data_IF_997973915813
#
_entry.id   IF_997973915813
#
_cell.length_a   1.000
_cell.length_b   1.000
_cell.length_c   1.000
_cell.angle_alpha   90.00
_cell.angle_beta   90.00
_cell.angle_gamma   90.00
#
_symmetry.space_group_name_H-M   'P 1'
#
loop_
_entity.id
_entity.type
_entity.pdbx_description
1 polymer ?
#
# COMPACT_ATOMS: atom_id res chain seq x y z
N UNK A 1 -5.16 19.43 5.34
CA UNK A 1 -5.80 20.41 4.15
C UNK A 1 -5.61 21.76 4.70
N UNK A 2 -4.86 23.04 3.95
CA UNK A 2 -5.21 24.76 4.76
C UNK A 2 -6.53 25.12 5.23
N UNK A 3 -6.76 25.63 5.95
CA UNK A 3 -8.12 26.16 6.49
C UNK A 3 -8.64 27.22 5.63
N UNK A 4 -7.66 27.59 4.80
CA UNK A 4 -8.32 28.75 3.46
C UNK A 4 -9.16 27.87 2.70
N UNK A 5 -9.02 27.00 2.24
CA UNK A 5 -9.15 26.36 1.08
C UNK A 5 -10.82 26.11 1.40
N UNK A 6 -11.34 25.76 3.03
CA UNK A 6 -13.27 25.56 2.93
C UNK A 6 -13.21 26.87 3.01
N UNK A 7 -12.60 28.48 3.24
CA UNK A 7 -13.36 29.18 2.79
C UNK A 7 -13.58 30.42 1.84
N UNK A 8 -13.01 29.56 0.96
CA UNK A 8 -12.69 30.76 -0.74
C UNK A 8 -14.15 30.57 -1.13
N UNK A 9 -14.02 31.86 -1.53
CA UNK A 9 -15.71 32.10 -2.43
C UNK A 9 -15.79 31.35 -3.42
N UNK A 10 -17.50 30.80 -3.31
CA UNK A 10 -17.74 30.23 -4.27
C UNK A 10 -17.67 30.80 -5.88
N UNK A 11 -16.68 29.99 -6.83
CA UNK A 11 -16.71 30.50 -8.18
C UNK A 11 -17.65 29.28 -9.42
N UNK A 12 -18.95 29.82 -10.00
CA UNK A 12 -19.61 28.67 -10.56
C UNK A 12 -18.71 28.72 -12.52
N UNK A 13 -17.63 28.76 -12.29
CA UNK A 13 -17.17 28.71 -13.41
C UNK A 13 -16.95 27.50 -13.83
N UNK A 14 -17.38 26.90 -14.63
CA UNK A 14 -16.89 24.99 -15.36
C UNK A 14 -16.47 24.65 -14.14
N UNK A 15 -17.27 23.54 -13.73
CA UNK A 15 -16.72 22.40 -12.70
C UNK A 15 -15.81 21.41 -13.94
N UNK A 16 -14.90 21.85 -13.83
CA UNK A 16 -13.71 20.50 -14.14
C UNK A 16 -13.96 19.52 -12.47
N UNK A 17 -14.87 18.38 -13.07
CA UNK A 17 -14.71 16.95 -12.38
C UNK A 17 -13.40 16.88 -11.20
N UNK A 18 -12.85 17.44 -10.51
CA UNK A 18 -12.00 16.80 -9.90
C UNK A 18 -11.88 15.81 -9.65
N UNK A 19 -11.13 14.53 -9.85
CA UNK A 19 -11.15 13.49 -9.52
C UNK A 19 -12.30 12.38 -10.00
N UNK A 20 -13.12 12.49 -11.71
CA UNK A 20 -13.78 12.20 -12.27
C UNK A 20 -14.38 10.71 -12.20
N UNK A 21 -13.03 9.94 -12.03
CA UNK A 21 -13.45 8.44 -11.81
C UNK A 21 -14.17 8.14 -10.06
N UNK A 22 -13.32 8.67 -9.12
CA UNK A 22 -14.06 8.59 -8.14
C UNK A 22 -15.78 9.32 -7.94
N UNK A 23 -15.91 10.27 -8.42
CA UNK A 23 -17.00 11.44 -8.68
C UNK A 23 -18.13 10.35 -9.46
N UNK A 24 -17.65 9.83 -10.43
CA UNK A 24 -18.53 8.78 -11.42
C UNK A 24 -18.95 7.76 -10.21
N UNK A 25 -18.00 6.65 -9.88
CA UNK A 25 -18.06 5.53 -9.14
C UNK A 25 -19.76 5.99 -7.69
N UNK A 26 -19.11 7.03 -6.77
CA UNK A 26 -19.87 7.76 -5.91
C UNK A 26 -21.48 8.05 -6.70
N UNK A 27 -21.53 9.07 -7.68
CA UNK A 27 -22.52 9.41 -8.30
C UNK A 27 -23.48 8.37 -8.31
N UNK A 28 -22.90 7.12 -9.48
CA UNK A 28 -23.72 5.60 -9.75
C UNK A 28 -24.20 5.32 -8.76
N UNK A 29 -23.09 5.09 -7.20
CA UNK A 29 -23.33 4.09 -6.61
C UNK A 29 -24.33 5.07 -5.50
N UNK A 30 -24.71 6.28 -5.81
CA UNK A 30 -25.50 6.85 -4.65
C UNK A 30 -26.93 6.76 -5.65
N UNK A 31 -27.07 7.18 -6.76
CA UNK A 31 -27.82 7.06 -7.91
C UNK A 31 -28.90 6.00 -7.91
N UNK A 32 -28.21 4.85 -8.00
CA UNK A 32 -28.81 3.58 -9.01
C UNK A 32 -29.47 2.73 -7.50
N UNK A 33 -30.84 2.22 -7.83
CA UNK A 33 -31.51 1.11 -7.21
C UNK A 33 -31.43 0.42 -7.97
N UNK A 34 -30.44 -1.12 -7.77
CA UNK A 34 -30.53 -2.41 -8.49
C UNK A 34 -31.31 -2.84 -8.68
N UNK A 35 -31.97 -2.93 -7.35
CA UNK A 35 -32.87 -4.04 -6.81
C UNK A 35 -34.31 -3.41 -7.52
N UNK A 36 -34.89 -2.16 -7.27
CA UNK A 36 -35.61 -1.57 -8.06
C UNK A 36 -36.04 -1.43 -9.67
N UNK A 37 -34.84 -1.23 -10.01
CA UNK A 37 -34.23 -0.66 -11.45
C UNK A 37 -34.44 0.64 -11.52
N UNK A 38 -34.38 1.58 -10.62
CA UNK A 38 -34.67 3.16 -10.46
C UNK A 38 -33.58 3.59 -10.07
N UNK A 39 -33.63 5.09 -10.86
CA UNK A 39 -32.68 6.40 -10.48
C UNK A 39 -32.87 7.30 -9.89
N UNK A 40 -31.85 7.57 -8.68
CA UNK A 40 -32.46 9.02 -8.28
C UNK A 40 -31.58 9.92 -8.65
N UNK A 41 -32.00 11.60 -9.21
CA UNK A 41 -31.23 12.72 -9.44
C UNK A 41 -30.12 12.79 -8.18
N UNK A 42 -29.00 12.71 -8.82
CA UNK A 42 -27.64 13.12 -7.85
C UNK A 42 -27.33 14.56 -8.25
N UNK A 43 -27.14 15.84 -7.61
CA UNK A 43 -26.40 16.90 -8.16
C UNK A 43 -25.20 16.89 -7.46
N UNK A 44 -23.72 16.52 -7.69
CA UNK A 44 -22.87 16.87 -7.47
C UNK A 44 -22.92 18.15 -7.34
N UNK A 45 -22.25 18.40 -6.17
CA UNK A 45 -21.43 20.05 -5.57
C UNK A 45 -20.34 20.16 -6.03
N UNK A 46 -19.59 21.25 -5.96
CA UNK A 46 -18.00 21.61 -6.16
C UNK A 46 -17.10 21.16 -5.09
N UNK A 47 -16.50 20.84 -4.78
CA UNK A 47 -15.50 20.12 -3.49
C UNK A 47 -15.05 20.63 -2.94
N UNK A 48 -15.06 22.27 -3.44
CA UNK A 48 -15.27 23.52 -2.18
C UNK A 48 -16.20 23.92 -1.57
N UNK A 49 -17.42 23.62 -2.19
CA UNK A 49 -18.40 23.78 -1.29
C UNK A 49 -18.24 23.31 0.18
N UNK A 50 -18.76 24.77 1.09
CA UNK A 50 -18.79 24.47 2.30
C UNK A 50 -19.49 23.50 2.44
N UNK A 51 -19.67 22.77 4.05
CA UNK A 51 -20.98 21.84 4.46
C UNK A 51 -21.97 22.47 4.76
N UNK A 52 -22.24 23.24 4.71
CA UNK A 52 -23.49 24.30 5.14
C UNK A 52 -23.36 24.45 3.61
N UNK A 53 -23.31 25.06 2.59
CA UNK A 53 -23.37 25.22 1.19
C UNK A 53 -24.45 24.33 0.49
N UNK A 54 -24.58 23.16 0.93
CA UNK A 54 -25.78 22.31 0.39
C UNK A 54 -27.35 22.47 0.63
N UNK A 55 -28.32 22.41 0.56
CA UNK A 55 -29.75 21.56 0.95
C UNK A 55 -29.39 20.83 2.07
N UNK A 56 -29.22 21.27 3.34
CA UNK A 56 -28.74 19.99 4.05
C UNK A 56 -29.60 21.00 5.62
N UNK A 57 -30.66 21.25 5.92
CA UNK A 57 -31.47 21.76 6.70
C UNK A 57 -31.61 20.43 7.96
N UNK A 58 -31.45 19.37 7.39
CA UNK A 58 -32.00 18.24 7.82
C UNK A 58 -30.92 17.33 8.28
N UNK A 59 -29.46 18.17 8.56
CA UNK A 59 -28.13 17.30 8.77
C UNK A 59 -27.57 17.00 7.33
N UNK A 60 -27.28 15.84 7.58
CA UNK A 60 -25.71 15.21 6.26
C UNK A 60 -25.43 13.72 6.65
N UNK A 61 -25.39 12.51 5.88
CA UNK A 61 -24.83 11.47 5.92
C UNK A 61 -23.63 11.79 5.57
N UNK A 62 -22.10 11.15 6.12
CA UNK A 62 -21.16 11.67 5.86
C UNK A 62 -20.55 9.95 5.53
N UNK A 63 -19.71 10.14 4.15
CA UNK A 63 -19.20 8.31 4.15
C UNK A 63 -17.82 8.58 4.10
N UNK A 64 -16.95 8.12 5.35
CA UNK A 64 -15.58 7.87 4.67
C UNK A 64 -15.03 6.66 4.15
N UNK A 65 -14.73 6.85 2.91
CA UNK A 65 -14.51 5.33 2.37
C UNK A 65 -12.55 5.85 2.05
N UNK A 66 -11.77 6.35 2.57
CA UNK A 66 -10.78 6.33 2.98
C UNK A 66 -9.96 4.98 2.26
N UNK A 67 -10.33 4.19 3.69
CA UNK A 67 -9.82 2.61 3.68
C UNK A 67 -11.58 2.56 2.88
N UNK A 68 -11.36 1.68 1.57
CA UNK A 68 -12.36 0.52 1.02
C UNK A 68 -12.46 -0.56 1.82
N UNK A 69 -11.64 -1.26 2.32
CA UNK A 69 -11.86 -2.18 3.70
C UNK A 69 -12.59 -2.22 4.86
N UNK A 70 -12.31 -0.54 4.99
CA UNK A 70 -12.71 -0.39 6.31
C UNK A 70 -13.66 0.95 6.06
N UNK A 71 -14.61 1.21 5.49
CA UNK A 71 -15.85 2.08 5.00
C UNK A 71 -16.54 2.21 6.26
N UNK A 72 -16.42 3.59 6.92
CA UNK A 72 -17.19 4.29 8.05
C UNK A 72 -18.53 5.26 7.34
N UNK A 73 -19.09 5.22 8.16
CA UNK A 73 -19.95 6.50 8.10
C UNK A 73 -20.39 7.20 9.27
N UNK A 74 -20.74 8.20 9.15
CA UNK A 74 -21.90 9.02 10.72
C UNK A 74 -23.17 9.78 10.05
N UNK A 75 -24.31 9.95 11.07
CA UNK A 75 -24.86 11.38 10.40
C UNK A 75 -23.93 12.73 11.68
N UNK A 76 -24.05 13.42 10.75
CA UNK A 76 -24.07 14.82 11.70
C UNK A 76 -25.34 15.68 11.19
N UNK A 77 -25.33 17.11 12.26
CA UNK A 77 -26.28 18.00 12.73
C UNK A 77 -25.42 19.30 12.76
N UNK A 78 -25.88 20.08 12.13
CA UNK A 78 -24.27 21.46 11.84
C UNK A 78 -25.13 22.39 12.28
N UNK A 79 -26.48 23.10 12.18
CA UNK A 79 -27.37 23.57 12.93
C UNK A 79 -28.14 23.34 13.41
N UNK A 80 -28.67 23.35 14.89
CA UNK A 80 -30.45 22.64 15.74
C UNK A 80 -31.35 22.72 14.36
N UNK A 81 -31.86 22.01 14.54
CA UNK A 81 -32.79 21.58 14.04
C UNK A 81 -33.93 23.08 13.65
N UNK A 82 -34.47 23.20 12.66
CA UNK A 82 -35.61 24.05 12.58
C UNK A 82 -36.75 23.40 13.34
N UNK A 83 -36.69 23.13 14.76
CA UNK A 83 -37.91 22.36 15.11
C UNK A 83 -38.89 23.67 15.09
N UNK A 84 -39.60 23.23 13.72
CA UNK A 84 -41.20 23.19 13.34
C UNK A 84 -41.83 24.12 14.55
N UNK A 85 -42.10 25.25 14.64
CA UNK A 85 -42.45 25.99 15.49
C UNK A 85 -43.98 25.53 16.55
N UNK A 86 -44.03 24.67 16.80
CA UNK A 86 -44.59 24.31 18.21
C UNK A 86 -44.29 24.96 19.14
N UNK A 87 -44.80 26.34 19.91
CA UNK A 87 -44.84 27.16 20.59
C UNK A 87 -44.95 26.31 21.91
N UNK A 88 -45.20 24.88 21.73
CA UNK A 88 -44.74 24.44 23.24
C UNK A 88 -43.87 23.20 23.65
N UNK A 89 -42.93 23.49 23.14
CA UNK A 89 -41.49 22.55 23.28
C UNK A 89 -41.20 23.09 24.28
N UNK A 90 -41.10 22.44 25.50
CA UNK A 90 -40.48 22.38 26.69
C UNK A 90 -38.88 22.56 26.66
N UNK A 91 -38.44 23.30 27.56
CA UNK A 91 -37.36 23.51 27.36
C UNK A 91 -35.75 22.81 27.41
N UNK A 92 -36.12 21.56 27.98
CA UNK A 92 -35.59 20.14 28.18
C UNK A 92 -34.58 19.75 26.25
N UNK A 93 -35.97 20.03 25.43
CA UNK A 93 -35.63 19.29 24.12
C UNK A 93 -34.92 20.44 23.26
N UNK A 94 -34.53 21.35 23.75
CA UNK A 94 -33.90 22.06 22.98
C UNK A 94 -32.09 22.03 23.45
N UNK A 95 -32.22 21.72 24.89
CA UNK A 95 -30.84 21.26 25.41
C UNK A 95 -30.40 19.72 24.75
N UNK A 96 -31.27 18.88 24.98
CA UNK A 96 -30.96 17.63 23.55
C UNK A 96 -30.36 17.99 22.42
N UNK A 97 -31.23 18.65 22.11
CA UNK A 97 -31.02 19.18 20.31
C UNK A 97 -29.35 19.48 20.10
N UNK A 98 -29.30 20.62 21.37
CA UNK A 98 -27.65 20.86 21.06
C UNK A 98 -26.98 20.21 21.85
N UNK A 99 -26.94 19.16 22.27
CA UNK A 99 -26.05 18.07 22.81
C UNK A 99 -25.30 17.23 21.55
N UNK A 100 -26.46 17.27 20.39
CA UNK A 100 -26.18 16.45 19.34
C UNK A 100 -25.40 17.05 18.30
N UNK A 101 -25.17 18.41 18.26
CA UNK A 101 -24.83 19.19 17.21
C UNK A 101 -23.36 19.09 17.06
N UNK A 102 -22.91 18.31 16.25
CA UNK A 102 -21.63 17.93 15.95
C UNK A 102 -21.16 17.20 16.54
N UNK A 103 -22.07 16.29 16.69
CA UNK A 103 -21.61 15.15 17.11
C UNK A 103 -21.43 13.53 15.77
N UNK A 104 -20.88 12.88 15.60
CA UNK A 104 -20.90 12.10 14.84
C UNK A 104 -22.52 10.76 15.38
N UNK A 105 -23.55 11.01 14.94
CA UNK A 105 -24.40 10.23 15.37
C UNK A 105 -24.86 8.57 14.19
N UNK A 106 -25.45 7.79 15.28
CA UNK A 106 -25.85 6.30 14.16
C UNK A 106 -26.99 6.48 13.68
N UNK A 107 -27.33 5.62 13.07
CA UNK A 107 -28.47 5.73 12.44
C UNK A 107 -29.70 5.81 13.37
N UNK A 108 -29.49 4.69 14.14
CA UNK A 108 -30.83 4.90 15.18
C UNK A 108 -31.04 6.15 15.90
N UNK A 109 -29.94 6.96 16.22
CA UNK A 109 -29.78 8.42 16.68
C UNK A 109 -30.27 9.32 16.03
N UNK A 110 -29.99 9.37 14.54
CA UNK A 110 -30.47 10.38 13.49
C UNK A 110 -32.29 10.17 13.59
N UNK A 111 -32.54 8.81 13.23
CA UNK A 111 -33.89 8.73 12.57
C UNK A 111 -34.64 8.97 13.92
N UNK A 112 -33.98 8.64 15.39
CA UNK A 112 -34.86 8.78 16.22
C UNK A 112 -35.25 10.75 16.56
N UNK A 113 -34.13 11.59 16.04
CA UNK A 113 -34.23 12.49 15.81
C UNK A 113 -35.26 13.17 14.60
N UNK A 114 -34.80 12.27 13.98
CA UNK A 114 -35.89 12.93 12.36
C UNK A 114 -37.32 12.81 12.84
N UNK A 115 -37.57 11.44 13.17
CA UNK A 115 -38.96 10.45 13.17
C UNK A 115 -39.54 10.50 14.59
N UNK A 116 -39.79 11.60 15.68
CA UNK A 116 -40.26 10.94 16.84
C UNK A 116 -41.64 10.59 16.37
N UNK A 117 -41.59 9.45 17.30
CA UNK A 117 -43.11 8.67 16.85
C UNK A 117 -43.01 7.02 16.47
N UNK A 118 -41.59 6.94 15.96
CA UNK A 118 -40.76 5.35 15.79
C UNK A 118 -40.84 5.39 14.49
N UNK A 119 -39.71 4.02 14.48
CA UNK A 119 -38.99 3.49 13.50
C UNK A 119 -40.24 2.62 12.51
N UNK A 120 -40.55 2.77 11.47
CA UNK A 120 -41.41 1.46 10.62
C UNK A 120 -40.71 0.09 10.52
N UNK A 121 -40.78 -0.92 10.37
CA UNK A 121 -40.55 -1.97 10.37
C UNK A 121 -39.64 -1.86 9.46
N UNK A 122 -39.30 -1.40 7.91
CA UNK A 122 -38.07 -2.04 7.17
C UNK A 122 -37.08 -0.76 7.38
N UNK A 123 -37.83 0.29 8.68
CA UNK A 123 -36.41 1.45 9.10
C UNK A 123 -35.37 0.56 10.12
N UNK A 124 -36.46 0.36 10.68
CA UNK A 124 -35.71 -0.74 11.95
C UNK A 124 -34.49 -1.72 11.50
N UNK A 125 -34.90 -2.66 10.16
CA UNK A 125 -34.19 -3.68 9.76
C UNK A 125 -32.93 -3.14 8.47
N UNK A 126 -32.96 -2.07 8.41
CA UNK A 126 -32.23 -0.54 7.72
C UNK A 126 -30.96 -0.06 8.59
N UNK A 127 -31.61 0.22 10.00
CA UNK A 127 -30.65 0.34 11.52
C UNK A 127 -29.68 -0.69 12.00
N UNK A 128 -30.40 -1.77 12.03
CA UNK A 128 -29.85 -2.68 12.09
C UNK A 128 -28.48 -3.18 11.61
N UNK A 129 -28.95 -3.39 10.21
CA UNK A 129 -27.86 -3.35 9.16
C UNK A 129 -27.01 -2.19 9.21
N UNK A 130 -27.21 -1.17 9.40
CA UNK A 130 -26.28 -0.06 9.29
C UNK A 130 -25.18 0.24 10.82
N UNK A 131 -25.94 -0.95 11.71
CA UNK A 131 -25.10 -0.93 12.82
C UNK A 131 -24.22 -1.77 12.81
N UNK A 132 -23.78 -2.25 11.78
CA UNK A 132 -22.84 -3.20 11.26
C UNK A 132 -21.20 -2.80 10.67
N UNK A 133 -22.37 -1.51 10.33
CA UNK A 133 -21.15 -0.04 9.63
C UNK A 133 -20.32 0.04 10.34
N UNK A 134 -19.14 0.52 10.52
CA UNK A 134 -17.89 1.50 11.42
C UNK A 134 -18.56 2.81 11.27
N UNK A 135 -19.02 3.58 12.52
CA UNK A 135 -19.16 4.62 12.83
C UNK A 135 -17.74 5.76 12.37
N UNK A 136 -17.71 6.89 12.27
CA UNK A 136 -16.60 7.78 11.92
C UNK A 136 -16.33 8.62 12.99
N UNK A 137 -15.37 8.25 13.96
CA UNK A 137 -14.51 9.18 15.16
C UNK A 137 -14.98 10.95 14.96
N UNK A 138 -15.21 11.18 16.43
CA UNK A 138 -15.29 12.58 16.14
C UNK A 138 -13.78 13.43 16.03
N UNK A 139 -12.36 12.33 15.84
CA UNK A 139 -11.12 12.67 15.66
C UNK A 139 -10.65 12.67 14.34
N UNK A 140 -11.15 11.67 13.37
CA UNK A 140 -11.44 11.39 12.19
C UNK A 140 -11.90 12.65 11.10
N UNK A 141 -12.92 13.39 11.72
CA UNK A 141 -13.92 14.38 11.87
C UNK A 141 -12.85 15.38 11.91
N UNK A 142 -12.77 15.96 13.05
CA UNK A 142 -11.68 17.05 13.17
C UNK A 142 -10.50 16.85 12.31
N UNK A 143 -9.67 16.19 11.79
CA UNK A 143 -8.75 16.38 11.05
C UNK A 143 -8.87 16.55 9.46
N UNK A 144 -9.98 15.48 9.37
CA UNK A 144 -10.75 16.23 8.07
C UNK A 144 -11.14 17.42 7.72
N UNK A 145 -11.97 17.70 8.38
CA UNK A 145 -12.75 18.87 9.06
C UNK A 145 -12.73 19.91 10.32
N UNK A 146 -11.96 20.45 10.23
CA UNK A 146 -11.75 21.15 11.73
C UNK A 146 -13.02 22.19 12.05
N UNK A 147 -13.54 22.04 13.15
CA UNK A 147 -14.58 22.82 13.44
C UNK A 147 -15.08 22.65 14.49
N UNK A 148 -14.47 21.91 15.74
CA UNK A 148 -14.78 21.41 17.39
C UNK A 148 -16.14 20.50 17.29
N UNK A 149 -15.38 19.19 16.58
CA UNK A 149 -16.35 18.37 16.52
C UNK A 149 -16.49 17.72 18.44
N UNK A 150 -17.45 17.11 18.62
CA UNK A 150 -17.49 16.91 20.23
C UNK A 150 -17.26 15.24 20.13
N UNK A 151 -16.73 14.66 21.14
CA UNK A 151 -16.63 13.29 20.90
C UNK A 151 -18.43 12.83 21.59
N UNK A 152 -18.84 11.49 20.97
CA UNK A 152 -20.08 11.34 21.33
C UNK A 152 -20.20 10.86 23.51
N UNK A 153 -18.71 10.83 24.04
CA UNK A 153 -18.91 10.63 24.81
C UNK A 153 -18.86 11.83 26.07
N UNK A 154 -18.63 12.83 25.12
CA UNK A 154 -18.41 14.07 25.70
C UNK A 154 -20.09 14.95 25.54
N UNK A 155 -20.88 14.35 24.64
CA UNK A 155 -21.83 14.49 24.03
C UNK A 155 -23.11 13.80 25.25
N UNK A 156 -22.49 12.97 25.77
CA UNK A 156 -23.73 11.88 27.08
C UNK A 156 -24.09 10.82 25.97
N UNK A 157 -23.99 10.50 24.78
CA UNK A 157 -23.81 9.27 23.86
C UNK A 157 -23.24 8.26 24.25
N UNK A 158 -23.57 6.77 24.05
CA UNK A 158 -22.88 6.09 24.11
C UNK A 158 -21.69 5.96 23.12
N UNK A 159 -20.49 5.08 23.47
CA UNK A 159 -19.53 4.72 22.77
C UNK A 159 -19.74 3.87 21.99
N UNK A 160 -19.52 3.73 21.00
CA UNK A 160 -19.46 2.68 19.37
C UNK A 160 -17.59 1.81 19.17
N UNK A 161 -17.90 0.51 19.20
CA UNK A 161 -16.54 0.27 18.90
C UNK A 161 -16.07 1.00 17.43
N UNK A 162 -15.09 1.03 17.85
CA UNK A 162 -13.87 1.49 17.28
C UNK A 162 -12.88 0.35 16.23
N UNK A 163 -13.06 -0.78 16.83
CA UNK A 163 -12.43 -1.49 15.62
C UNK A 163 -13.11 -2.67 14.49
N UNK A 164 -12.36 -2.23 13.40
CA UNK A 164 -13.30 -3.44 12.30
C UNK A 164 -13.01 -4.52 12.91
N UNK A 165 -14.24 -5.50 12.65
CA UNK A 165 -14.72 -6.65 12.41
C UNK A 165 -13.16 -7.13 11.13
N UNK A 166 -12.39 -7.70 11.16
CA UNK A 166 -11.35 -7.85 9.92
C UNK A 166 -11.87 -8.52 8.91
N UNK A 167 -12.71 -7.65 8.04
CA UNK A 167 -13.00 -8.17 6.62
C UNK A 167 -12.18 -8.02 5.38
N UNK A 168 -11.39 -9.19 5.10
CA UNK A 168 -10.86 -9.49 3.88
C UNK A 168 -9.30 -8.37 3.74
N UNK A 169 -8.31 -8.96 4.31
CA UNK A 169 -7.18 -8.21 4.08
C UNK A 169 -6.78 -8.67 2.49
N UNK A 170 -7.09 -8.63 1.16
CA UNK A 170 -7.00 -9.25 0.04
C UNK A 170 -7.43 -8.48 -0.92
N UNK A 171 -7.89 -7.49 -1.01
CA UNK A 171 -8.04 -6.74 -2.16
C UNK A 171 -7.03 -5.54 -1.89
N UNK A 172 -6.50 -4.57 -3.06
CA UNK A 172 -5.64 -3.16 -3.00
C UNK A 172 -6.40 -2.51 -2.49
N UNK A 173 -5.96 -1.27 -2.07
CA UNK A 173 -6.44 -0.03 -1.55
C UNK A 173 -6.68 0.49 -3.30
N UNK A 174 -7.72 1.84 -2.91
CA UNK A 174 -8.59 2.38 -3.97
C UNK A 174 -6.61 3.38 -3.90
N UNK A 175 -6.03 3.59 -3.50
CA UNK A 175 -4.55 3.98 -3.44
C UNK A 175 -3.65 3.52 -4.24
N UNK A 176 -3.52 2.54 -3.44
CA UNK A 176 -2.34 1.31 -4.44
C UNK A 176 -2.98 1.21 -6.31
N UNK A 177 -4.36 1.13 -6.31
CA UNK A 177 -4.70 0.92 -7.64
C UNK A 177 -4.49 2.44 -8.40
N UNK A 178 -4.99 3.36 -7.92
CA UNK A 178 -4.93 4.58 -8.48
C UNK A 178 -3.33 5.20 -9.03
N UNK A 179 -2.80 4.94 -7.82
CA UNK A 179 -0.84 4.99 -7.99
C UNK A 179 -0.22 4.10 -9.35
N UNK A 180 -0.67 2.62 -9.19
CA UNK A 180 -0.55 1.57 -10.41
C UNK A 180 -0.62 2.52 -11.56
N UNK A 181 -2.44 2.92 -12.20
CA UNK A 181 -2.61 3.51 -13.03
C UNK A 181 -1.58 4.71 -13.22
N UNK A 182 -1.19 5.46 -12.45
CA UNK A 182 -0.53 6.62 -12.53
C UNK A 182 0.97 5.96 -13.10
N UNK A 183 1.52 5.29 -12.78
CA UNK A 183 2.90 4.52 -13.02
C UNK A 183 2.59 4.14 -14.24
N UNK A 184 1.68 3.39 -14.83
CA UNK A 184 1.36 2.87 -16.09
C UNK A 184 1.22 4.06 -17.50
N UNK A 185 0.78 5.16 -16.66
CA UNK A 185 0.78 6.02 -17.76
C UNK A 185 2.53 7.31 -17.50
N UNK A 186 2.52 7.32 -16.77
CA UNK A 186 4.77 7.70 -16.52
C UNK A 186 5.10 7.19 -17.34
N UNK A 187 5.01 6.05 -17.59
CA UNK A 187 5.97 4.81 -18.21
C UNK A 187 5.69 5.19 -20.11
N UNK A 188 4.52 6.05 -20.10
CA UNK A 188 4.63 6.20 -21.63
C UNK A 188 4.96 7.76 -21.92
N UNK A 189 4.76 8.43 -21.10
CA UNK A 189 4.73 10.11 -21.68
C UNK A 189 4.95 10.91 -20.38
N UNK A 190 5.90 12.00 -20.58
CA UNK A 190 6.88 12.64 -19.51
C UNK A 190 4.63 13.65 -19.19
N UNK A 191 4.31 13.11 -18.32
CA UNK A 191 3.33 13.93 -17.73
C UNK A 191 3.53 15.00 -17.12
N UNK A 192 2.73 15.90 -17.18
CA UNK A 192 2.64 17.29 -15.91
C UNK A 192 1.95 17.36 -14.86
N UNK A 193 1.94 15.80 -14.41
CA UNK A 193 1.24 15.22 -13.17
C UNK A 193 2.70 14.56 -12.22
N UNK A 194 3.66 14.22 -12.97
CA UNK A 194 4.65 13.70 -12.53
C UNK A 194 4.97 14.42 -11.15
N UNK A 195 5.62 15.98 -11.24
CA UNK A 195 6.05 17.13 -10.02
C UNK A 195 4.77 16.54 -8.96
N UNK A 196 3.34 16.43 -9.26
CA UNK A 196 2.21 16.20 -8.20
C UNK A 196 2.07 15.46 -7.46
N UNK A 197 2.45 14.19 -8.52
CA UNK A 197 2.64 12.74 -7.87
C UNK A 197 3.47 12.41 -7.27
N UNK A 198 4.71 12.60 -6.83
CA UNK A 198 5.88 12.98 -6.48
C UNK A 198 5.83 13.41 -5.29
N UNK A 199 5.06 14.41 -5.07
CA UNK A 199 4.89 14.83 -3.57
C UNK A 199 4.03 13.84 -2.76
N UNK A 200 3.81 13.01 -2.91
CA UNK A 200 3.13 12.24 -2.51
C UNK A 200 3.57 11.38 -1.92
N UNK A 201 3.67 11.19 -0.10
CA UNK A 201 4.92 10.29 0.69
C UNK A 201 4.78 8.82 0.58
N UNK A 202 3.82 8.38 -0.15
CA UNK A 202 3.70 6.54 -0.37
C UNK A 202 4.43 7.13 -2.10
N UNK A 203 5.44 7.78 -2.65
CA UNK A 203 5.44 7.68 -4.32
C UNK A 203 6.23 6.47 -4.42
N UNK A 204 7.76 6.87 -3.59
CA UNK A 204 8.80 6.10 -3.97
C UNK A 204 8.35 4.51 -3.61
N UNK A 205 8.08 4.60 -2.34
CA UNK A 205 7.54 2.78 -1.85
C UNK A 205 6.99 2.55 -2.64
N UNK A 206 5.79 3.30 -3.60
CA UNK A 206 5.07 2.52 -4.27
C UNK A 206 5.71 2.11 -6.02
N UNK A 207 6.64 3.14 -5.94
CA UNK A 207 7.21 2.98 -7.57
C UNK A 207 7.66 1.77 -7.46
N UNK A 208 8.76 1.26 -6.24
CA UNK A 208 10.03 0.57 -6.12
C UNK A 208 8.61 -0.87 -6.14
N UNK A 209 8.05 -0.76 -5.61
CA UNK A 209 6.98 -1.93 -5.56
C UNK A 209 6.21 -2.34 -6.72
N UNK A 210 5.50 -1.65 -7.83
CA UNK A 210 5.43 -1.37 -8.61
C UNK A 210 6.30 -2.17 -10.12
N UNK A 211 7.64 -1.33 -9.80
CA UNK A 211 8.47 -1.87 -10.56
C UNK A 211 9.20 -3.37 -10.57
N UNK A 212 9.42 -3.65 -8.96
CA UNK A 212 9.74 -5.17 -8.78
C UNK A 212 8.59 -6.23 -8.85
N UNK A 213 7.10 -6.06 -9.12
CA UNK A 213 6.08 -6.48 -9.80
C UNK A 213 6.28 -6.52 -11.18
N UNK A 214 6.39 -5.66 -11.98
CA UNK A 214 6.44 -5.65 -13.86
C UNK A 214 8.04 -5.16 -13.96
N UNK A 215 9.00 -5.57 -13.76
CA UNK A 215 10.28 -5.55 -14.08
C UNK A 215 10.85 -5.29 -16.08
N UNK A 216 9.82 -6.02 -16.50
CA UNK A 216 9.66 -5.79 -17.94
C UNK A 216 9.81 -4.50 -18.33
N UNK A 217 8.63 -3.73 -17.72
CA UNK A 217 8.47 -2.25 -18.26
C UNK A 217 9.74 -1.39 -18.26
N UNK A 218 10.70 -1.64 -17.68
CA UNK A 218 12.05 -0.80 -17.44
C UNK A 218 12.76 -0.74 -18.95
N UNK A 219 12.68 -1.60 -19.56
CA UNK A 219 13.20 -1.76 -20.67
C UNK A 219 12.39 -1.67 -21.94
N UNK A 220 10.89 -1.82 -21.86
CA UNK A 220 10.19 -2.12 -22.75
C UNK A 220 9.37 -0.31 -22.96
N UNK A 221 9.61 0.10 -22.07
CA UNK A 221 8.93 1.50 -22.35
C UNK A 221 9.69 2.57 -22.25
N UNK A 222 9.14 3.77 -22.58
CA UNK A 222 10.20 4.83 -22.71
C UNK A 222 10.72 5.17 -22.21
N UNK A 223 9.83 5.45 -20.91
CA UNK A 223 10.67 6.57 -19.43
C UNK A 223 10.84 4.86 -18.16
N UNK A 224 10.50 4.03 -18.42
CA UNK A 224 10.76 2.95 -17.64
C UNK A 224 12.01 2.73 -17.09
N UNK A 225 13.64 3.04 -17.60
CA UNK A 225 14.52 3.36 -16.74
C UNK A 225 14.97 4.41 -16.10
N UNK A 226 14.10 5.32 -16.80
CA UNK A 226 14.10 6.70 -16.17
C UNK A 226 13.49 6.55 -14.77
N UNK A 227 12.21 6.20 -14.83
CA UNK A 227 11.55 5.91 -13.77
C UNK A 227 12.46 4.80 -12.31
N UNK A 228 12.99 3.91 -13.18
CA UNK A 228 13.85 3.00 -12.28
C UNK A 228 15.13 4.01 -11.92
N UNK A 229 15.73 4.47 -12.14
CA UNK A 229 16.71 5.72 -11.72
C UNK A 229 16.14 6.03 -10.65
N UNK A 230 14.92 6.75 -10.53
CA UNK A 230 14.60 8.06 -9.84
C UNK A 230 14.14 6.89 -8.69
N UNK A 231 13.73 5.90 -8.74
CA UNK A 231 12.74 5.08 -7.90
C UNK A 231 14.46 4.06 -6.58
N UNK A 232 15.89 4.12 -7.61
CA UNK A 232 16.80 4.00 -7.15
C UNK A 232 17.61 5.00 -6.12
N UNK A 233 17.48 6.35 -6.72
CA UNK A 233 18.22 7.29 -5.95
C UNK A 233 18.08 7.26 -4.64
N UNK A 234 19.16 7.46 -3.62
CA UNK A 234 19.88 7.47 -2.68
C UNK A 234 19.34 6.51 -1.52
N UNK A 235 19.46 5.19 -2.64
CA UNK A 235 19.45 3.98 -1.57
C UNK A 235 21.08 3.45 -1.29
N UNK A 236 20.90 3.27 0.16
CA UNK A 236 21.72 2.21 0.51
C UNK A 236 21.88 1.28 0.20
N UNK A 237 21.16 0.43 0.08
CA UNK A 237 20.80 -1.20 -0.27
C UNK A 237 20.38 -1.04 -1.86
N UNK A 238 21.04 -1.50 -2.86
CA UNK A 238 20.79 -1.64 -4.07
C UNK A 238 20.47 -3.08 -4.88
N UNK A 239 18.91 -2.81 -4.52
CA UNK A 239 18.75 -4.78 -5.19
C UNK A 239 18.25 -4.53 -6.69
N UNK A 240 18.94 -5.18 -7.48
CA UNK A 240 19.09 -5.38 -9.13
C UNK A 240 18.60 -6.50 -9.37
N UNK A 241 18.11 -7.42 -8.66
CA UNK A 241 17.71 -9.34 -9.06
C UNK A 241 16.51 -9.25 -9.90
N UNK A 242 14.99 -8.24 -9.28
CA UNK A 242 14.37 -8.23 -10.13
C UNK A 242 14.21 -7.50 -11.62
N UNK A 243 15.41 -7.12 -11.50
CA UNK A 243 16.04 -6.34 -13.65
C UNK A 243 16.82 -7.14 -14.06
N UNK A 244 16.89 -8.12 -14.42
CA UNK A 244 17.73 -9.12 -14.68
C UNK A 244 18.22 -8.74 -16.71
N UNK A 245 17.19 -8.15 -17.02
CA UNK A 245 17.38 -7.42 -18.44
C UNK A 245 18.64 -6.12 -18.83
N UNK A 246 18.68 -5.68 -17.34
CA UNK A 246 19.78 -4.40 -17.28
C UNK A 246 21.37 -4.24 -18.16
N UNK A 247 21.47 -3.52 -18.58
CA UNK A 247 22.97 -3.47 -19.39
C UNK A 247 23.55 -2.97 -18.31
N UNK A 248 24.73 -3.24 -18.59
CA UNK A 248 26.35 -3.02 -17.37
C UNK A 248 26.45 -1.07 -17.64
N UNK A 249 25.67 -0.05 -18.65
CA UNK A 249 25.62 0.81 -18.63
C UNK A 249 24.59 1.49 -17.91
N UNK A 250 23.60 0.91 -17.72
CA UNK A 250 22.55 0.45 -17.23
C UNK A 250 22.71 1.12 -15.71
N UNK A 251 23.26 -0.08 -15.36
CA UNK A 251 23.80 -0.92 -13.78
C UNK A 251 24.17 0.51 -13.33
N UNK A 252 25.53 0.97 -14.66
CA UNK A 252 26.24 2.01 -13.48
C UNK A 252 25.44 3.15 -13.57
N UNK A 253 25.01 3.84 -14.34
CA UNK A 253 23.81 4.72 -13.94
C UNK A 253 23.00 4.85 -12.22
N UNK A 254 22.66 3.53 -12.22
CA UNK A 254 22.19 2.88 -10.95
C UNK A 254 22.69 3.40 -10.11
N UNK A 255 23.87 2.95 -10.42
CA UNK A 255 25.10 2.67 -8.95
C UNK A 255 25.43 4.03 -8.48
N UNK A 256 25.62 4.86 -9.83
CA UNK A 256 25.86 6.48 -9.44
C UNK A 256 24.91 7.32 -8.79
N UNK A 257 23.61 7.13 -9.43
CA UNK A 257 22.42 8.10 -8.56
C UNK A 257 22.26 7.05 -7.10
N UNK A 258 22.83 5.85 -6.84
CA UNK A 258 22.22 5.36 -5.61
C UNK A 258 23.37 6.44 -4.46
N UNK A 259 23.41 5.96 -2.81
CA UNK A 259 23.37 6.80 -1.89
C UNK A 259 25.00 6.87 -1.92
N UNK A 260 25.56 7.93 -1.61
CA UNK A 260 27.24 7.70 -1.28
C UNK A 260 27.62 6.86 -0.34
N UNK A 261 26.59 6.51 0.74
CA UNK A 261 27.05 5.75 1.93
C UNK A 261 26.38 4.24 1.80
N UNK A 262 26.00 3.75 0.14
CA UNK A 262 26.02 2.57 0.04
C UNK A 262 26.41 1.77 0.00
N UNK A 263 26.07 0.17 1.01
CA UNK A 263 26.89 -1.11 1.40
C UNK A 263 26.47 -1.72 0.96
N UNK A 264 25.48 -2.36 0.13
CA UNK A 264 25.15 -3.43 -0.59
C UNK A 264 24.54 -3.60 -2.09
N UNK A 265 24.91 -4.28 -2.93
CA UNK A 265 24.80 -4.27 -3.93
C UNK A 265 24.14 -5.63 -4.53
N UNK A 266 23.12 -6.02 -4.78
CA UNK A 266 22.51 -7.43 -5.19
C UNK A 266 22.64 -7.06 -7.33
N UNK A 267 23.26 -8.05 -7.45
CA UNK A 267 23.63 -7.96 -9.56
C UNK A 267 22.90 -9.35 -9.93
N UNK A 268 22.49 -10.16 -8.87
CA UNK A 268 22.07 -11.49 -9.35
C UNK A 268 21.03 -11.60 -10.53
N UNK A 269 21.02 -12.42 -11.47
CA UNK A 269 20.48 -12.81 -12.81
C UNK A 269 20.63 -11.41 -13.32
N UNK A 270 21.43 -10.55 -13.41
CA UNK A 270 21.31 -10.10 -14.43
C UNK A 270 22.80 -10.05 -15.82
N UNK A 271 22.36 -10.75 -16.56
CA UNK A 271 22.92 -11.91 -17.49
C UNK A 271 23.82 -10.70 -18.59
N UNK A 272 23.62 -9.59 -18.71
CA UNK A 272 24.76 -8.56 -19.06
C UNK A 272 25.69 -8.16 -18.92
N UNK A 273 26.01 -7.97 -17.69
CA UNK A 273 27.24 -7.40 -16.47
C UNK A 273 28.45 -8.55 -17.07
N UNK A 274 29.38 -8.12 -17.31
CA UNK A 274 30.70 -8.11 -17.29
C UNK A 274 31.78 -7.75 -15.85
N UNK A 275 32.89 -9.08 -15.81
CA UNK A 275 33.87 -8.39 -14.48
C UNK A 275 34.11 -7.36 -14.53
N UNK A 276 34.72 -6.38 -15.83
CA UNK A 276 35.18 -5.06 -16.54
C UNK A 276 33.90 -4.34 -16.08
N UNK A 277 32.32 -4.60 -15.70
CA UNK A 277 31.49 -3.21 -15.16
C UNK A 277 31.59 -3.39 -13.52
N UNK A 278 31.79 -4.75 -13.14
CA UNK A 278 32.08 -4.56 -11.62
C UNK A 278 33.19 -4.30 -11.03
N UNK A 279 34.01 -3.98 -11.72
CA UNK A 279 35.56 -3.33 -11.71
C UNK A 279 35.12 -1.91 -11.43
N UNK A 280 34.42 -1.41 -12.81
CA UNK A 280 33.67 0.38 -12.43
C UNK A 280 32.91 0.56 -11.72
N UNK A 281 31.97 -0.39 -11.15
CA UNK A 281 31.40 -0.11 -10.12
C UNK A 281 31.97 0.18 -8.59
N UNK A 282 32.95 -0.65 -8.39
CA UNK A 282 33.76 -0.99 -7.43
C UNK A 282 34.94 0.45 -7.12
N UNK A 283 35.43 0.96 -8.22
CA UNK A 283 36.11 1.50 -8.41
C UNK A 283 35.38 3.66 -8.03
N UNK A 284 34.59 2.97 -8.38
CA UNK A 284 33.12 4.49 -8.10
C UNK A 284 32.17 4.56 -6.54
N UNK A 285 32.11 3.47 -5.92
CA UNK A 285 31.47 3.58 -4.76
C UNK A 285 31.91 2.45 -3.90
N UNK A 286 31.33 2.57 -2.51
CA UNK A 286 32.34 1.51 -1.53
C UNK A 286 30.98 0.42 -1.09
N UNK A 287 30.95 -0.38 -2.09
CA UNK A 287 30.35 -1.88 -1.64
C UNK A 287 31.42 -2.61 -0.87
N UNK A 288 30.36 -2.56 0.60
CA UNK A 288 30.43 -3.44 1.21
C UNK A 288 30.28 -5.56 1.16
N UNK A 289 29.21 -4.99 0.37
CA UNK A 289 28.48 -6.24 0.34
C UNK A 289 27.92 -6.85 -1.11
N UNK A 290 28.44 -7.34 -2.17
CA UNK A 290 28.66 -7.49 -3.43
C UNK A 290 27.90 -9.50 -3.77
N UNK A 291 26.16 -9.23 -3.77
CA UNK A 291 25.43 -10.91 -4.05
C UNK A 291 25.89 -10.55 -6.33
N UNK A 292 25.91 -11.60 -6.58
CA UNK A 292 26.49 -11.89 -7.91
C UNK A 292 26.17 -13.33 -8.28
N UNK A 293 24.93 -13.68 -8.24
CA UNK A 293 24.12 -14.95 -8.37
C UNK A 293 23.55 -15.04 -9.41
N UNK A 294 24.23 -16.26 -9.99
CA UNK A 294 23.78 -16.42 -11.58
C UNK A 294 24.27 -15.51 -12.44
N UNK A 295 25.68 -15.12 -12.27
CA UNK A 295 26.41 -14.04 -13.43
C UNK A 295 26.84 -15.09 -14.29
N UNK A 296 26.99 -15.80 -15.33
CA UNK A 296 27.92 -16.91 -15.99
C UNK A 296 28.76 -16.02 -16.49
N UNK A 297 28.72 -14.53 -16.69
CA UNK A 297 30.16 -13.30 -17.58
C UNK A 297 30.48 -13.03 -16.50
N UNK A 298 30.28 -13.41 -14.92
CA UNK A 298 31.65 -12.76 -14.01
C UNK A 298 32.08 -14.09 -13.78
N UNK A 299 33.59 -14.10 -13.81
CA UNK A 299 34.71 -14.56 -13.59
C UNK A 299 34.82 -14.18 -11.98
N UNK A 300 34.97 -15.08 -10.94
CA UNK A 300 35.00 -14.93 -9.45
C UNK A 300 36.28 -15.06 -9.39
N UNK A 301 37.24 -15.44 -9.76
CA UNK A 301 39.29 -15.58 -9.80
C UNK A 301 39.65 -14.44 -9.98
N UNK A 302 39.34 -13.63 -11.08
CA UNK A 302 39.18 -12.58 -11.81
C UNK A 302 38.67 -11.42 -10.52
N UNK A 303 37.42 -11.09 -10.06
CA UNK A 303 37.12 -10.82 -8.90
C UNK A 303 37.81 -10.70 -7.38
N UNK A 304 38.19 -12.19 -7.39
CA UNK A 304 39.32 -11.60 -6.22
C UNK A 304 40.74 -11.17 -5.98
N UNK A 305 40.92 -10.84 -7.15
CA UNK A 305 41.83 -9.56 -7.26
C UNK A 305 41.25 -8.10 -7.01
N UNK A 306 40.66 -8.17 -7.40
CA UNK A 306 40.05 -6.97 -7.05
C UNK A 306 39.29 -6.63 -5.70
N UNK A 307 38.36 -7.52 -5.49
CA UNK A 307 38.12 -7.35 -3.96
C UNK A 307 39.16 -7.84 -2.67
N UNK A 308 40.51 -8.31 -2.77
CA UNK A 308 41.44 -8.58 -2.01
C UNK A 308 42.07 -7.27 -1.76
N UNK A 309 42.38 -5.98 -2.11
CA UNK A 309 42.46 -4.65 -2.40
C UNK A 309 41.51 -3.90 -2.19
N UNK A 310 39.83 -3.86 -1.75
CA UNK A 310 38.82 -2.97 -2.49
C UNK A 310 38.30 -3.33 -0.98
N UNK A 311 36.72 -2.39 -0.78
CA UNK A 311 36.02 -2.39 0.36
C UNK A 311 35.36 -3.47 0.34
N UNK A 312 34.88 -4.45 -0.88
CA UNK A 312 34.14 -5.60 -0.53
C UNK A 312 34.83 -6.31 0.57
N UNK A 313 33.84 -6.46 1.39
CA UNK A 313 34.25 -8.07 3.05
C UNK A 313 33.32 -8.53 2.70
N UNK A 314 32.22 -8.90 1.92
CA UNK A 314 31.40 -10.22 1.52
C UNK A 314 30.85 -10.59 -0.07
N UNK A 315 31.73 -11.28 -0.43
CA UNK A 315 31.31 -11.64 -1.79
C UNK A 315 30.36 -12.65 -2.10
N UNK A 316 29.24 -12.61 -2.36
CA UNK A 316 28.37 -14.17 -2.42
C UNK A 316 27.92 -14.31 -3.86
N UNK A 317 28.59 -15.44 -4.30
CA UNK A 317 28.81 -15.94 -5.50
C UNK A 317 28.24 -17.07 -5.84
N UNK A 318 27.69 -18.25 -7.36
CA UNK A 318 27.18 -18.98 -6.97
C UNK A 318 28.36 -20.39 -6.99
N UNK A 319 29.74 -20.14 -7.52
CA UNK A 319 30.93 -20.84 -7.97
C UNK A 319 31.53 -21.08 -6.35
N UNK A 320 31.21 -20.06 -5.41
CA UNK A 320 31.37 -20.55 -3.86
C UNK A 320 30.69 -21.51 -3.40
N UNK A 321 29.66 -21.43 -3.77
CA UNK A 321 28.63 -22.84 -3.31
C UNK A 321 29.21 -23.85 -4.07
N UNK A 322 29.19 -24.10 -5.18
CA UNK A 322 29.38 -25.29 -6.05
C UNK A 322 31.26 -25.49 -5.61
N UNK A 323 32.26 -25.19 -5.40
CA UNK A 323 33.67 -24.95 -5.38
C UNK A 323 33.52 -25.67 -3.49
N UNK A 324 32.55 -25.80 -2.98
CA UNK A 324 32.22 -26.58 -1.36
C UNK A 324 31.61 -27.79 -1.78
N UNK A 325 30.94 -28.05 -2.56
CA UNK A 325 30.42 -29.37 -2.94
C UNK A 325 31.12 -29.93 -3.85
N UNK A 326 32.00 -29.76 -4.61
CA UNK A 326 33.18 -30.27 -5.53
C UNK A 326 34.20 -30.53 -4.83
N UNK A 327 34.84 -30.30 -3.87
CA UNK A 327 35.64 -30.38 -3.22
C UNK A 327 35.36 -31.36 -2.00
N UNK A 328 34.29 -31.75 -1.53
CA UNK A 328 33.52 -32.77 -0.72
C UNK A 328 33.16 -33.78 -1.73
N UNK A 329 33.18 -34.15 -3.55
CA UNK A 329 32.94 -34.66 -4.20
C UNK A 329 34.12 -35.76 -4.66
N UNK A 330 35.72 -34.41 -4.20
CA UNK A 330 37.10 -34.63 -4.19
C UNK A 330 37.47 -36.01 -3.64
N UNK A 331 36.99 -35.39 -2.17
CA UNK A 331 36.90 -36.16 -1.11
C UNK A 331 36.23 -37.22 -1.09
N UNK A 332 35.00 -37.54 -1.42
CA UNK A 332 34.38 -38.98 -1.69
C UNK A 332 34.65 -39.42 -2.94
N UNK A 333 35.57 -39.15 -3.72
CA UNK A 333 36.41 -39.89 -4.38
C UNK A 333 37.05 -40.60 -4.26
N UNK A 334 38.27 -39.87 -3.68
CA UNK A 334 39.05 -40.36 -2.60
C UNK A 334 38.75 -41.45 -1.62
N UNK A 335 37.08 -41.05 -0.95
CA UNK A 335 36.61 -42.59 0.03
C UNK A 335 36.28 -43.72 -1.05
N UNK A 336 35.86 -42.72 -2.28
CA UNK A 336 35.34 -44.24 -3.80
C UNK A 336 36.85 -45.19 -3.49
N UNK A 337 37.76 -44.48 -4.03
CA UNK A 337 39.12 -45.63 -4.02
C UNK A 337 39.19 -46.11 -2.75
N UNK A 338 39.12 -45.93 -1.86
CA UNK A 338 39.75 -46.18 -0.04
C UNK A 338 38.07 -47.25 0.08
N UNK A 339 36.79 -47.06 -0.63
CA UNK A 339 35.49 -47.91 0.01
C UNK A 339 35.68 -49.41 -0.85
N UNK A 340 36.94 -49.26 -2.42
CA UNK A 340 37.28 -50.83 -2.42
C UNK A 340 37.98 -51.54 -1.48
N UNK A 341 38.72 -50.97 -0.45
CA UNK A 341 39.53 -51.38 0.46
C UNK A 341 39.31 -50.63 1.97
N UNK A 342 38.41 -51.38 2.62
CA UNK A 342 37.74 -51.68 3.50
C UNK A 342 36.28 -52.00 4.14
N UNK A 343 35.45 -53.05 4.91
CA UNK A 343 34.60 -53.31 5.46
C UNK A 343 34.56 -52.69 6.97
N UNK A 344 33.86 -51.82 7.16
CA UNK A 344 34.15 -51.70 8.85
C UNK A 344 34.33 -50.50 9.14
N UNK A 345 33.49 -49.26 9.27
CA UNK A 345 33.32 -48.10 10.23
C UNK A 345 31.65 -47.24 10.47
N UNK A 346 30.65 -48.46 10.98
CA UNK A 346 29.28 -48.22 11.13
C UNK A 346 28.77 -47.70 12.54
N UNK A 347 29.46 -45.97 12.66
CA UNK A 347 29.01 -45.32 13.55
C UNK A 347 28.20 -43.78 13.10
N UNK A 348 28.41 -43.27 12.15
CA UNK A 348 28.13 -41.92 11.79
C UNK A 348 26.79 -42.09 11.28
N UNK A 349 26.46 -43.01 10.08
CA UNK A 349 25.45 -43.35 9.52
C UNK A 349 23.62 -43.26 10.32
N UNK A 350 24.23 -43.25 11.57
CA UNK A 350 23.06 -43.40 12.58
C UNK A 350 21.81 -41.52 12.17
N UNK A 351 22.81 -40.36 12.16
CA UNK A 351 21.96 -39.21 12.36
C UNK A 351 21.65 -38.58 11.11
N UNK A 352 21.65 -39.31 9.97
CA UNK A 352 21.09 -38.80 8.46
C UNK A 352 19.96 -39.61 8.40
N UNK A 353 20.10 -41.03 8.84
CA UNK A 353 18.44 -41.78 8.78
C UNK A 353 17.57 -41.34 9.48
N UNK A 354 17.66 -40.44 10.03
CA UNK A 354 16.71 -40.07 11.27
C UNK A 354 15.86 -38.48 10.29
N UNK A 355 17.00 -37.95 9.91
CA UNK A 355 16.61 -36.64 8.97
C UNK A 355 15.57 -36.94 7.82
N UNK A 356 15.99 -37.71 7.24
CA UNK A 356 15.73 -38.53 5.52
C UNK A 356 14.37 -39.10 5.89
N UNK A 357 14.02 -39.97 7.61
CA UNK A 357 13.08 -40.77 7.58
C UNK A 357 11.71 -39.23 8.06
N UNK A 358 12.56 -38.37 9.07
CA UNK A 358 11.52 -37.28 9.68
C UNK A 358 11.02 -36.25 7.79
N UNK A 359 11.87 -36.21 6.56
CA UNK A 359 11.10 -35.25 5.79
C UNK A 359 10.44 -36.47 4.71
N UNK A 360 10.65 -37.84 4.64
CA UNK A 360 9.58 -38.68 3.99
C UNK A 360 8.21 -38.48 4.91
N UNK A 361 7.88 -38.42 5.99
CA UNK A 361 7.11 -38.48 6.82
C UNK A 361 6.17 -37.17 6.59
N UNK A 362 6.84 -36.19 6.68
CA UNK A 362 6.10 -34.97 6.39
C UNK A 362 5.96 -34.58 4.94
N UNK A 363 6.72 -35.35 3.89
CA UNK A 363 6.36 -35.07 2.32
C UNK A 363 4.61 -36.19 2.30
N UNK A 364 4.05 -37.29 3.21
CA UNK A 364 3.46 -38.12 2.93
C UNK A 364 2.36 -37.44 3.56
N UNK A 365 2.42 -36.49 4.46
CA UNK A 365 1.07 -36.07 5.20
C UNK A 365 0.41 -34.87 4.46
N UNK A 366 0.94 -34.58 3.38
CA UNK A 366 0.62 -33.46 1.99
C UNK A 366 0.27 -34.09 0.70
N UNK A 367 0.07 -35.10 1.02
CA UNK A 367 -0.94 -36.07 -0.27
C UNK A 367 -1.69 -36.89 -0.51
N UNK A 368 -2.28 -36.60 1.45
CA UNK A 368 -3.90 -37.18 1.22
C UNK A 368 -4.98 -36.43 1.22
#
# INVERSE_FOLDING_TARGET
MPHETWNAPYRREVCDQEFPFVTSCLVHGAAVDLKRGDCSNISPLDWSTPFDGGDNNDGVTIIDFTDPHHVRFCFAVFDGFEQLNDEDSDTDGLAESERKMLVPLTAAEYLDFYKPGGLTGELKKLVEQMNEVLLIDSDALEDAWPRGWSSRVQAGLPGVPTQPSAINAGAPSLTDIAMEKTFEKLLEEEHSLREKVEELPSYLPNLRTFLAKHPDVVNSRVYGFDMLQFAMEDQEDLDLYPFTSLRGEQVLKLVEAAAESMTALDLSGVQAISTNDVKKILERKHVTKLTLWSNEAVDVKKLQHFVSGGTVKEIIHREQFLAAFQSQSQENDVYKKYTLATTRFSVFLGFYSTLVLSLRALLTVFSS
#
